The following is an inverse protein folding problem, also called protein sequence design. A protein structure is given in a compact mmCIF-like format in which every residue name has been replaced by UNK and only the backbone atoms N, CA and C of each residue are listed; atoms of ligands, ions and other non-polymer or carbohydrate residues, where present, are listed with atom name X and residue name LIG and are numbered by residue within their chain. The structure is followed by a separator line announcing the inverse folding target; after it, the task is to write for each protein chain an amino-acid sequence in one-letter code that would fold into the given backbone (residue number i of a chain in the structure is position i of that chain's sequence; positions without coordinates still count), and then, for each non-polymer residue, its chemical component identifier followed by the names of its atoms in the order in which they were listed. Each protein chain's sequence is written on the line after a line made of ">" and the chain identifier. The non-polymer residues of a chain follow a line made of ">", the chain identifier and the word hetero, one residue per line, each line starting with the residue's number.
data_IF_098752223387
#
_entry.id   IF_098752223387
#
_cell.length_a   1.000
_cell.length_b   1.000
_cell.length_c   1.000
_cell.angle_alpha   90.00
_cell.angle_beta   90.00
_cell.angle_gamma   90.00
#
_symmetry.space_group_name_H-M   'P 1'
#
loop_
_entity.id
_entity.type
_entity.pdbx_description
1 polymer ?
#
# COMPACT_ATOMS: atom_id res chain seq x y z
N UNK A 1 -23.52 65.51 16.66
CA UNK A 1 -23.91 64.34 17.31
C UNK A 1 -24.47 63.72 16.54
N UNK A 2 -24.26 62.08 16.30
CA UNK A 2 -24.69 60.93 16.08
C UNK A 2 -23.79 59.69 16.09
N UNK A 3 -23.88 59.28 17.04
CA UNK A 3 -22.87 57.72 16.83
C UNK A 3 -23.62 56.84 16.01
N UNK A 4 -22.92 56.51 15.73
CA UNK A 4 -23.50 54.61 14.82
C UNK A 4 -22.85 53.36 14.72
N UNK A 5 -22.30 52.81 15.77
CA UNK A 5 -21.78 51.47 15.91
C UNK A 5 -22.51 50.49 14.78
N UNK A 6 -22.02 49.85 14.02
CA UNK A 6 -22.41 48.96 13.03
C UNK A 6 -21.38 47.24 13.92
N UNK A 7 -22.24 47.09 14.71
CA UNK A 7 -21.42 45.28 14.87
C UNK A 7 -22.14 44.50 13.72
N UNK A 8 -20.54 44.25 13.16
CA UNK A 8 -21.15 43.20 12.29
C UNK A 8 -20.23 41.99 12.38
N UNK A 9 -21.32 41.21 12.59
CA UNK A 9 -20.98 39.20 13.09
C UNK A 9 -20.42 38.52 12.27
N UNK A 10 -19.31 38.19 12.63
CA UNK A 10 -18.02 37.81 12.03
C UNK A 10 -18.65 36.40 11.78
N UNK A 11 -18.87 35.77 10.89
CA UNK A 11 -19.66 34.41 10.34
C UNK A 11 -17.66 33.87 10.67
N UNK A 12 -17.51 33.69 11.16
CA UNK A 12 -16.16 32.39 11.61
C UNK A 12 -16.64 31.24 10.61
N UNK A 13 -15.88 31.25 9.70
CA UNK A 13 -15.51 30.08 8.92
C UNK A 13 -15.38 29.03 9.38
N UNK A 14 -15.63 27.90 9.75
CA UNK A 14 -15.46 26.71 10.30
C UNK A 14 -14.50 25.97 9.21
N UNK A 15 -13.04 26.08 9.51
CA UNK A 15 -12.55 25.35 8.99
C UNK A 15 -12.21 23.31 9.71
N UNK A 16 -13.47 23.02 8.68
CA UNK A 16 -13.61 21.36 8.22
C UNK A 16 -12.15 21.04 7.62
N UNK A 17 -11.78 20.97 8.95
CA UNK A 17 -10.21 20.08 9.07
C UNK A 17 -10.27 18.59 8.95
N UNK A 18 -11.29 18.02 7.65
CA UNK A 18 -11.48 17.10 7.84
C UNK A 18 -10.14 15.99 8.39
N UNK A 19 -9.85 15.02 9.22
CA UNK A 19 -9.28 14.30 9.12
C UNK A 19 -9.29 13.19 8.26
N UNK A 20 -8.45 13.23 7.28
CA UNK A 20 -8.25 12.31 5.99
C UNK A 20 -7.28 11.47 6.84
N UNK A 21 -7.90 10.64 7.31
CA UNK A 21 -6.28 10.00 8.45
C UNK A 21 -5.75 8.62 6.97
N UNK A 22 -5.75 9.02 6.11
CA UNK A 22 -5.41 7.90 4.98
C UNK A 22 -3.67 8.47 4.45
N UNK A 23 -3.08 7.17 4.36
CA UNK A 23 -1.44 7.87 4.19
C UNK A 23 -1.72 8.48 2.70
N UNK A 24 -0.61 9.44 2.32
CA UNK A 24 -1.08 10.47 1.12
C UNK A 24 -1.29 10.14 0.02
N UNK A 25 -1.25 10.24 -1.41
CA UNK A 25 -1.41 9.89 -2.38
C UNK A 25 0.01 9.80 -3.14
N UNK A 26 0.44 8.85 -4.13
CA UNK A 26 1.51 8.83 -4.62
C UNK A 26 1.27 9.89 -5.79
N UNK A 27 2.24 10.98 -6.08
CA UNK A 27 2.35 11.82 -7.09
C UNK A 27 3.29 11.80 -7.83
N UNK A 28 4.01 10.96 -8.14
CA UNK A 28 5.02 10.62 -8.73
C UNK A 28 5.83 8.95 -8.72
N UNK A 29 5.97 8.86 -10.27
CA UNK A 29 6.44 7.39 -10.18
C UNK A 29 7.67 6.72 -9.23
N UNK A 30 7.47 5.39 -9.37
CA UNK A 30 8.55 5.06 -8.51
C UNK A 30 9.27 3.80 -9.57
N UNK A 31 10.68 3.32 -9.66
CA UNK A 31 11.09 2.53 -10.17
C UNK A 31 11.33 1.36 -8.72
N UNK A 32 10.28 0.27 -9.37
CA UNK A 32 10.30 -0.88 -8.03
C UNK A 32 10.17 -2.06 -8.92
N UNK A 33 11.51 -3.14 -9.16
CA UNK A 33 12.07 -4.05 -9.44
C UNK A 33 12.25 -4.06 -10.58
N UNK A 34 13.16 -2.89 -11.28
CA UNK A 34 13.37 -2.97 -12.25
C UNK A 34 12.16 -1.93 -13.45
N UNK A 35 11.12 -1.68 -13.16
CA UNK A 35 10.36 -1.46 -13.71
C UNK A 35 9.98 0.27 -13.39
N UNK A 36 9.23 1.17 -13.94
CA UNK A 36 8.53 2.34 -13.91
C UNK A 36 6.91 2.50 -13.41
N UNK A 37 6.77 2.49 -12.23
CA UNK A 37 5.05 1.87 -12.31
C UNK A 37 4.67 3.49 -11.79
N UNK A 38 3.58 3.97 -12.36
CA UNK A 38 3.02 5.00 -12.22
C UNK A 38 2.22 5.44 -11.30
N UNK A 39 2.11 6.84 -10.75
CA UNK A 39 1.44 7.08 -9.10
C UNK A 39 0.07 6.54 -9.24
N UNK A 40 -1.05 6.46 -10.55
CA UNK A 40 -2.28 5.62 -10.47
C UNK A 40 -2.15 4.37 -10.36
N UNK A 41 -1.61 3.79 -10.59
CA UNK A 41 -1.07 2.16 -10.27
C UNK A 41 -0.82 2.17 -8.88
N UNK A 42 0.04 2.96 -8.06
CA UNK A 42 0.37 2.46 -7.20
C UNK A 42 -0.66 2.49 -5.82
N UNK A 43 -1.71 4.06 -6.26
CA UNK A 43 -2.53 4.40 -5.51
C UNK A 43 -4.02 3.23 -5.82
N UNK A 44 -3.99 2.83 -7.24
CA UNK A 44 -5.11 1.83 -7.11
C UNK A 44 -4.60 0.84 -6.43
N UNK A 45 -3.15 0.10 -6.19
CA UNK A 45 -2.60 -0.83 -5.62
C UNK A 45 -2.72 -0.58 -4.05
N UNK A 46 -2.71 0.34 -3.72
CA UNK A 46 -3.37 1.08 -2.14
C UNK A 46 -4.41 0.88 -1.91
N UNK A 47 -5.13 1.19 -2.65
CA UNK A 47 -6.75 1.33 -2.31
C UNK A 47 -7.13 -0.14 -2.29
N UNK A 48 -6.78 -0.50 -3.39
CA UNK A 48 -6.99 -2.76 -2.71
C UNK A 48 -6.48 -3.21 -1.72
N UNK A 49 -5.29 -2.82 -1.54
CA UNK A 49 -4.44 -3.51 -0.46
C UNK A 49 -5.17 -3.16 1.03
N UNK A 50 -5.95 -1.75 0.92
CA UNK A 50 -6.80 -1.31 2.04
C UNK A 50 -7.96 -2.35 2.27
N UNK A 51 -8.91 -2.47 0.88
CA UNK A 51 -9.80 -3.57 1.42
C UNK A 51 -9.90 -4.29 1.61
N UNK A 52 -8.57 -5.85 1.11
CA UNK A 52 -8.34 -6.93 0.76
C UNK A 52 -7.31 -7.29 1.73
N UNK A 53 -6.39 -6.65 1.89
CA UNK A 53 -5.16 -7.11 2.89
C UNK A 53 -5.10 -6.86 3.80
N UNK A 54 -5.04 -5.37 4.71
CA UNK A 54 -4.64 -4.45 5.76
C UNK A 54 -5.23 -5.74 6.81
N UNK A 55 -6.22 -6.64 6.80
CA UNK A 55 -7.05 -7.18 7.61
C UNK A 55 -6.01 -8.19 8.61
N UNK A 56 -4.98 -8.98 7.88
CA UNK A 56 -4.12 -9.73 8.18
C UNK A 56 -2.43 -9.09 7.74
N UNK A 57 -2.02 -8.29 6.86
CA UNK A 57 -0.89 -7.94 6.60
C UNK A 57 -0.39 -6.60 7.47
N UNK A 58 -1.62 -5.85 7.88
CA UNK A 58 -1.88 -4.54 8.76
C UNK A 58 -1.08 -3.44 7.74
N UNK A 59 -1.75 -2.08 7.95
CA UNK A 59 -1.54 -1.04 7.12
C UNK A 59 0.10 -0.63 6.49
N UNK A 60 0.86 -1.74 7.50
CA UNK A 60 2.01 -0.63 7.66
C UNK A 60 2.96 -1.94 6.77
N UNK A 61 2.13 -2.72 6.32
CA UNK A 61 3.01 -4.38 5.57
C UNK A 61 3.45 -4.98 6.39
N UNK A 62 3.42 -4.94 7.98
CA UNK A 62 4.38 -5.46 8.79
C UNK A 62 3.55 -6.73 9.45
N UNK A 63 2.57 -7.58 8.57
CA UNK A 63 1.92 -8.65 9.36
C UNK A 63 1.52 -9.14 10.36
N UNK A 64 1.25 -7.95 11.01
CA UNK A 64 0.28 -7.52 12.67
C UNK A 64 -1.23 -6.96 12.37
N UNK A 65 -1.90 -7.39 11.15
CA UNK A 65 -2.80 -7.03 11.14
C UNK A 65 -3.81 -7.48 12.09
N UNK A 66 -5.18 -7.13 12.47
CA UNK A 66 -6.02 -7.92 13.28
C UNK A 66 -5.97 -8.99 13.67
N UNK A 67 -6.69 -9.66 12.58
CA UNK A 67 -6.71 -11.08 12.09
C UNK A 67 -5.44 -12.02 12.15
N UNK A 68 -4.44 -11.39 11.94
CA UNK A 68 -2.81 -12.02 12.10
C UNK A 68 -2.74 -12.58 13.23
N UNK A 69 -3.04 -12.32 14.15
CA UNK A 69 -2.68 -13.32 15.57
C UNK A 69 -4.08 -14.39 15.95
N UNK A 70 -4.44 -14.75 14.96
CA UNK A 70 -5.47 -16.09 14.66
C UNK A 70 -5.27 -17.12 13.82
N UNK A 71 -4.14 -16.79 12.74
CA UNK A 71 -3.29 -17.34 12.12
C UNK A 71 -2.32 -18.55 12.47
N UNK A 72 -2.57 -19.81 12.18
CA UNK A 72 -1.49 -20.48 12.51
C UNK A 72 0.12 -20.18 12.23
N UNK A 73 0.32 -19.54 10.61
CA UNK A 73 1.19 -18.92 10.09
C UNK A 73 1.35 -17.42 10.08
N UNK A 74 2.16 -16.76 10.66
CA UNK A 74 1.74 -15.22 10.30
C UNK A 74 2.10 -14.85 9.51
N UNK A 75 1.65 -13.80 8.97
CA UNK A 75 1.49 -12.99 7.44
C UNK A 75 2.88 -13.25 7.10
N UNK A 76 3.36 -12.78 6.15
CA UNK A 76 4.69 -12.13 5.39
C UNK A 76 4.70 -10.30 5.93
N UNK A 77 6.32 -10.30 6.66
CA UNK A 77 6.30 -8.95 6.55
C UNK A 77 6.75 -8.14 5.76
N UNK A 78 5.99 -7.35 4.65
CA UNK A 78 6.77 -7.00 3.47
C UNK A 78 7.80 -6.09 3.71
N UNK A 79 7.79 -5.42 4.70
CA UNK A 79 9.39 -4.49 5.14
C UNK A 79 10.67 -4.86 5.28
N UNK A 80 10.64 -6.42 5.54
CA UNK A 80 12.00 -7.34 5.68
C UNK A 80 11.83 -7.64 4.02
N UNK A 81 11.32 -7.36 3.26
CA UNK A 81 11.29 -8.45 1.76
C UNK A 81 11.68 -9.53 2.01
N UNK A 82 11.30 -10.27 2.72
CA UNK A 82 11.37 -12.02 3.01
C UNK A 82 9.54 -12.81 2.26
N UNK A 83 10.35 -13.86 1.35
CA UNK A 83 8.74 -14.19 1.01
C UNK A 83 9.06 -15.72 1.25
N UNK A 84 8.25 -16.39 1.82
CA UNK A 84 8.80 -18.23 2.07
C UNK A 84 8.38 -18.55 0.23
N UNK A 85 7.99 -18.21 -0.60
CA UNK A 85 7.88 -19.05 -1.83
C UNK A 85 9.00 -18.35 -3.24
N UNK A 86 9.67 -18.48 -2.31
CA UNK A 86 10.71 -18.01 -3.22
C UNK A 86 12.57 -18.54 -2.48
N UNK A 87 13.40 -18.16 -3.04
CA UNK A 87 14.62 -18.78 -1.93
C UNK A 87 14.82 -17.88 -1.17
N UNK A 88 15.51 -18.16 -0.24
CA UNK A 88 15.71 -17.37 0.88
C UNK A 88 17.16 -16.22 0.69
N UNK A 89 16.47 -14.95 0.88
CA UNK A 89 17.42 -13.81 0.71
C UNK A 89 17.25 -13.02 -0.90
N UNK A 90 16.26 -14.15 -2.02
CA UNK A 90 15.79 -13.47 -2.89
C UNK A 90 14.72 -12.36 -2.80
N UNK A 91 14.39 -11.53 -3.86
CA UNK A 91 13.02 -11.03 -3.96
C UNK A 91 11.74 -11.66 -5.08
N UNK A 92 10.68 -11.48 -5.30
CA UNK A 92 9.96 -12.34 -5.87
C UNK A 92 9.81 -11.61 -6.79
N UNK A 93 9.96 -11.83 -8.50
CA UNK A 93 9.48 -11.48 -9.43
C UNK A 93 7.89 -10.43 -9.43
N UNK A 94 7.44 -9.39 -10.63
CA UNK A 94 6.44 -9.31 -10.25
C UNK A 94 5.30 -9.93 -10.91
N UNK A 95 5.51 -11.03 -11.37
CA UNK A 95 4.71 -12.70 -11.81
C UNK A 95 4.59 -13.06 -10.96
N UNK A 96 5.46 -13.49 -10.40
CA UNK A 96 5.29 -14.48 -8.92
C UNK A 96 5.01 -13.69 -7.51
N UNK A 97 4.39 -12.39 -7.60
CA UNK A 97 4.26 -11.92 -6.42
C UNK A 97 2.42 -11.84 -7.00
N UNK A 98 2.28 -11.18 -8.32
CA UNK A 98 0.83 -11.40 -8.86
C UNK A 98 -0.01 -12.98 -8.85
N UNK A 99 0.62 -13.72 -9.40
CA UNK A 99 0.50 -15.50 -9.07
C UNK A 99 -0.09 -15.38 -7.54
N UNK A 100 1.23 -15.51 -6.19
CA UNK A 100 0.71 -15.60 -4.74
C UNK A 100 -0.20 -14.73 -4.60
N UNK A 101 -0.76 -13.73 -5.23
CA UNK A 101 -1.88 -12.82 -4.67
C UNK A 101 -2.98 -13.58 -5.40
N UNK A 102 -3.07 -13.95 -6.28
CA UNK A 102 -4.02 -14.68 -7.31
C UNK A 102 -4.34 -16.06 -6.90
N UNK A 103 -3.65 -17.24 -6.76
CA UNK A 103 -3.89 -18.41 -5.93
C UNK A 103 -4.14 -18.38 -4.72
N UNK A 104 -3.48 -17.15 -3.60
CA UNK A 104 -3.31 -17.29 -1.95
C UNK A 104 -2.58 -18.41 -1.85
N UNK A 105 -2.79 -18.85 -0.21
CA UNK A 105 -2.29 -19.63 0.59
C UNK A 105 -3.28 -20.57 1.36
N UNK A 106 -4.41 -20.71 0.99
CA UNK A 106 -5.47 -21.20 1.84
C UNK A 106 -4.89 -21.85 3.06
N UNK A 107 -3.71 -22.70 2.63
CA UNK A 107 -3.53 -23.81 3.67
C UNK A 107 -2.76 -23.28 5.00
N UNK A 108 -2.40 -21.48 4.44
CA UNK A 108 -2.30 -20.53 5.89
C UNK A 108 -3.40 -19.23 6.13
N UNK A 109 -4.35 -19.60 5.49
CA UNK A 109 -5.40 -18.63 5.87
C UNK A 109 -5.35 -17.56 4.95
N UNK A 110 -4.26 -17.47 3.91
CA UNK A 110 -4.55 -16.72 2.88
C UNK A 110 -5.49 -16.62 2.02
N UNK A 111 -6.44 -15.89 2.29
CA UNK A 111 -7.41 -16.84 0.37
C UNK A 111 -7.07 -16.12 -0.56
N UNK A 112 -7.91 -16.84 -1.51
CA UNK A 112 -7.34 -16.44 -3.16
C UNK A 112 -8.42 -15.56 -3.80
N UNK A 113 -7.92 -14.59 -4.57
CA UNK A 113 -8.36 -13.86 -5.67
C UNK A 113 -8.02 -14.20 -6.81
N UNK A 114 -8.74 -15.28 -6.90
CA UNK A 114 -9.34 -16.16 -8.47
C UNK A 114 -10.67 -15.21 -8.72
N UNK A 115 -10.33 -14.40 -10.27
CA UNK A 115 -11.13 -13.38 -10.62
C UNK A 115 -10.69 -12.23 -11.10
N UNK A 116 -10.42 -11.69 -9.74
CA UNK A 116 -9.98 -10.33 -9.90
C UNK A 116 -8.97 -9.75 -11.32
N UNK A 117 -8.99 -8.69 -11.64
CA UNK A 117 -8.93 -8.68 -13.04
C UNK A 117 -7.30 -8.42 -13.18
N UNK A 118 -6.34 -8.77 -13.99
CA UNK A 118 -4.83 -8.67 -14.19
C UNK A 118 -4.10 -7.23 -13.62
N UNK A 119 -4.98 -5.91 -14.12
CA UNK A 119 -4.56 -4.74 -13.33
C UNK A 119 -4.30 -4.35 -12.30
N UNK A 120 -5.77 -5.18 -11.52
CA UNK A 120 -5.74 -5.30 -10.41
C UNK A 120 -4.96 -5.67 -9.34
N UNK A 121 -4.44 -6.94 -9.95
CA UNK A 121 -3.24 -8.24 -9.25
C UNK A 121 -2.22 -6.83 -8.93
N UNK A 122 -1.65 -6.74 -10.92
CA UNK A 122 -0.46 -5.71 -10.81
C UNK A 122 -0.35 -4.74 -10.20
N UNK A 123 -1.52 -4.29 -9.98
CA UNK A 123 -1.76 -2.89 -8.82
C UNK A 123 -0.74 -3.23 -7.60
N UNK A 124 -1.70 -4.52 -6.88
CA UNK A 124 -1.37 -5.02 -5.52
C UNK A 124 0.11 -4.99 -5.44
N UNK A 125 0.60 -6.22 -6.14
CA UNK A 125 2.11 -6.68 -6.48
C UNK A 125 2.75 -5.55 -6.50
N UNK A 126 2.73 -4.25 -7.60
CA UNK A 126 3.24 -2.71 -7.17
C UNK A 126 3.44 -2.08 -5.81
N UNK A 127 2.40 -2.63 -5.20
CA UNK A 127 2.12 -1.20 -3.81
C UNK A 127 2.50 -2.22 -2.76
N UNK A 128 2.78 -3.73 -3.00
CA UNK A 128 3.57 -4.11 -2.24
C UNK A 128 5.29 -4.18 -2.15
N UNK A 129 6.04 -4.32 -3.36
CA UNK A 129 7.15 -3.37 -3.28
C UNK A 129 7.08 -1.86 -3.07
N UNK A 130 6.27 -1.18 -2.60
CA UNK A 130 6.83 0.08 -1.90
C UNK A 130 6.90 -0.01 -0.30
N UNK A 131 6.68 -1.42 0.25
CA UNK A 131 7.40 -1.64 1.43
C UNK A 131 8.19 -1.70 1.89
N UNK A 132 9.44 -2.17 1.12
CA UNK A 132 10.67 -2.51 1.07
C UNK A 132 11.90 -1.57 0.35
N UNK A 133 12.76 -0.70 0.88
CA UNK A 133 13.72 -0.05 0.22
C UNK A 133 14.62 -1.49 -0.96
N UNK A 134 14.36 -2.79 -0.53
CA UNK A 134 15.12 -3.35 -1.88
C UNK A 134 14.62 -3.84 -2.99
N UNK A 135 13.10 -3.27 -3.36
CA UNK A 135 13.01 -2.92 -4.60
C UNK A 135 13.10 -1.93 -5.56
N UNK A 136 13.83 -0.60 -4.30
CA UNK A 136 13.91 0.38 -5.13
C UNK A 136 15.13 0.42 -5.33
N UNK A 137 15.06 1.02 -6.92
CA UNK A 137 16.75 0.75 -7.50
C UNK A 137 16.49 2.66 -7.51
N UNK A 138 17.94 3.36 -6.63
CA UNK A 138 17.86 4.60 -6.50
C UNK A 138 17.61 5.24 -7.91
N UNK A 139 16.35 6.24 -7.74
CA UNK A 139 15.94 7.08 -9.28
C UNK A 139 17.35 8.26 -9.28
N UNK A 140 18.38 8.00 -9.51
CA UNK A 140 19.82 8.77 -9.41
C UNK A 140 20.84 8.61 -9.11
N UNK A 141 21.38 8.27 -10.32
CA UNK A 141 23.10 8.20 -10.26
C UNK A 141 23.59 6.45 -9.96
N UNK A 142 23.76 5.93 -11.14
CA UNK A 142 24.85 5.17 -11.01
C UNK A 142 25.68 5.69 -11.56
N UNK A 143 26.70 6.50 -9.91
CA UNK A 143 28.09 6.73 -9.98
C UNK A 143 29.04 6.11 -8.83
N UNK A 144 29.69 5.19 -9.13
CA UNK A 144 30.81 5.32 -9.51
C UNK A 144 31.59 4.07 -10.10
#
# INVERSE_FOLDING_TARGET
>A
MTAGVTSGLALGLVLLSGCNSGAPAFTEPMTLGGSEVSPEALNQGRDLYRVHCVSCHGDAGAGDGPAARNLKFPPADFRAGQFSFVAEGELPTHEQLTERIQVGAPERGMPSWKGMRPEDLSALANYIKTFSPRWSTPSGKAAS
#
